data_IF_728714665309
#
_entry.id   IF_728714665309
#
_cell.length_a   1.000
_cell.length_b   1.000
_cell.length_c   1.000
_cell.angle_alpha   90.00
_cell.angle_beta   90.00
_cell.angle_gamma   90.00
#
_symmetry.space_group_name_H-M   'P 1'
#
loop_
_entity.id
_entity.type
_entity.pdbx_description
1 polymer ?
#
# COMPACT_ATOMS: atom_id res chain seq x y z
N UNK A 1 -10.39 -2.62 9.26
CA UNK A 1 -10.45 -3.74 9.96
C UNK A 1 -11.53 -3.99 9.42
N UNK A 2 -12.84 -3.75 9.03
CA UNK A 2 -13.72 -3.98 8.56
C UNK A 2 -13.58 -4.86 7.16
N UNK A 3 -13.22 -4.32 6.71
CA UNK A 3 -12.50 -5.01 4.47
C UNK A 3 -11.64 -5.96 5.05
N UNK A 4 -11.14 -6.39 5.72
CA UNK A 4 -10.66 -7.66 5.94
C UNK A 4 -11.45 -9.00 6.12
N UNK A 5 -12.09 -8.38 7.15
CA UNK A 5 -13.53 -9.42 7.38
C UNK A 5 -14.30 -9.70 6.30
N UNK A 6 -14.58 -9.09 5.51
CA UNK A 6 -15.58 -9.23 4.61
C UNK A 6 -14.86 -9.70 3.47
N UNK A 7 -13.53 -9.69 3.04
CA UNK A 7 -12.76 -10.35 2.35
C UNK A 7 -12.48 -11.83 2.55
N UNK A 8 -12.27 -11.87 3.90
CA UNK A 8 -12.18 -13.21 4.61
C UNK A 8 -13.65 -14.18 4.34
N UNK A 9 -15.03 -13.31 4.56
CA UNK A 9 -16.07 -13.88 4.13
C UNK A 9 -16.46 -14.31 2.87
N UNK A 10 -16.00 -13.65 1.94
CA UNK A 10 -15.95 -13.61 0.48
C UNK A 10 -14.96 -14.92 0.14
N UNK A 11 -13.66 -15.05 0.64
CA UNK A 11 -12.88 -16.38 0.61
C UNK A 11 -13.63 -17.37 1.06
N UNK A 12 -13.84 -17.10 2.33
CA UNK A 12 -14.97 -18.94 2.73
C UNK A 12 -16.12 -19.13 1.84
N UNK A 13 -16.76 -17.88 1.45
CA UNK A 13 -17.52 -18.56 0.45
C UNK A 13 -17.35 -18.83 -1.26
N UNK A 14 -16.46 -18.87 -1.69
CA UNK A 14 -15.34 -19.11 -2.61
C UNK A 14 -14.78 -20.81 -2.58
N UNK A 15 -14.52 -21.01 -1.41
CA UNK A 15 -13.40 -22.09 -1.18
C UNK A 15 -14.40 -22.93 -0.62
N UNK A 16 -15.39 -22.60 0.23
CA UNK A 16 -16.54 -23.70 0.84
C UNK A 16 -17.90 -23.82 0.78
N UNK A 17 -18.39 -23.09 -0.41
CA UNK A 17 -19.02 -22.85 -0.88
C UNK A 17 -20.20 -22.21 -0.23
N UNK A 18 -21.84 -22.66 -0.57
CA UNK A 18 -22.90 -21.95 0.39
C UNK A 18 -22.68 -22.34 2.04
N UNK A 19 -23.15 -21.30 2.86
CA UNK A 19 -23.14 -21.31 4.16
C UNK A 19 -24.05 -22.34 4.64
N UNK A 20 -22.90 -23.46 5.39
CA UNK A 20 -24.16 -24.60 6.00
C UNK A 20 -24.15 -24.67 7.65
N UNK A 21 -24.83 -24.44 8.30
CA UNK A 21 -24.69 -24.21 9.99
C UNK A 21 -24.32 -25.43 10.46
N UNK A 22 -23.97 -26.76 10.22
CA UNK A 22 -23.64 -27.78 11.00
C UNK A 22 -22.33 -27.84 10.63
N UNK A 23 -21.32 -27.60 9.38
CA UNK A 23 -20.39 -27.43 9.06
C UNK A 23 -19.50 -26.11 9.72
N UNK A 24 -19.74 -24.63 9.25
CA UNK A 24 -19.20 -23.70 9.24
C UNK A 24 -19.51 -22.84 10.32
N UNK A 25 -19.15 -23.18 11.54
CA UNK A 25 -19.52 -22.95 12.82
C UNK A 25 -18.08 -22.08 13.42
N UNK A 26 -18.63 -21.04 14.49
CA UNK A 26 -17.28 -20.08 14.92
C UNK A 26 -16.37 -20.66 15.26
N UNK A 27 -16.46 -22.27 15.64
CA UNK A 27 -15.30 -23.49 15.82
C UNK A 27 -14.45 -23.52 14.80
N UNK A 28 -15.34 -23.83 13.80
CA UNK A 28 -14.40 -24.11 12.77
C UNK A 28 -13.44 -22.66 12.19
N UNK A 29 -13.99 -21.62 12.42
CA UNK A 29 -13.34 -20.50 11.50
C UNK A 29 -11.95 -20.31 12.46
N UNK A 30 -12.14 -20.54 14.08
CA UNK A 30 -11.36 -20.44 14.80
C UNK A 30 -10.13 -21.44 14.75
N UNK A 31 -10.30 -22.24 14.30
CA UNK A 31 -9.02 -23.61 14.16
C UNK A 31 -8.50 -22.83 12.40
N UNK A 32 -9.05 -22.88 11.41
CA UNK A 32 -8.97 -22.56 10.41
C UNK A 32 -8.55 -20.74 10.06
N UNK A 33 -8.58 -20.12 11.42
CA UNK A 33 -8.51 -18.64 10.62
C UNK A 33 -7.21 -17.81 10.31
N UNK A 34 -6.45 -18.95 10.21
CA UNK A 34 -5.15 -18.14 9.21
C UNK A 34 -5.20 -18.50 7.62
N UNK A 35 -6.44 -18.87 7.29
CA UNK A 35 -6.94 -19.13 5.76
C UNK A 35 -7.48 -18.03 5.55
N UNK A 36 -8.84 -17.63 6.48
CA UNK A 36 -9.58 -16.35 5.95
C UNK A 36 -8.78 -15.25 6.74
N UNK A 37 -8.03 -14.83 7.49
CA UNK A 37 -7.95 -13.75 7.95
C UNK A 37 -6.00 -13.39 8.07
N UNK A 38 -6.12 -12.06 7.66
CA UNK A 38 -4.34 -11.33 7.61
C UNK A 38 -4.09 -11.81 9.05
N UNK A 39 -2.69 -11.94 9.16
CA UNK A 39 -1.86 -12.19 10.46
C UNK A 39 -2.06 -11.58 11.29
N UNK A 40 -2.45 -9.98 11.46
CA UNK A 40 -2.30 -9.19 12.17
C UNK A 40 -3.53 -9.27 12.88
N UNK A 41 -4.44 -9.53 12.35
CA UNK A 41 -6.15 -10.03 12.53
C UNK A 41 -5.95 -11.24 13.58
N UNK A 42 -5.44 -12.27 13.72
CA UNK A 42 -5.57 -13.56 14.12
C UNK A 42 -5.07 -12.89 15.94
N UNK A 43 -6.08 -13.06 16.30
CA UNK A 43 -5.47 -12.88 18.13
C UNK A 43 -4.76 -13.94 18.44
N UNK A 44 -3.54 -13.55 19.31
CA UNK A 44 -3.19 -14.42 19.77
C UNK A 44 -3.01 -15.88 20.77
N UNK A 45 -2.95 -16.80 20.05
CA UNK A 45 -3.38 -18.25 20.92
C UNK A 45 -3.95 -18.44 22.54
N UNK A 46 -3.41 -17.76 22.99
CA UNK A 46 -3.71 -17.21 24.68
C UNK A 46 -5.16 -16.88 24.72
N UNK A 47 -5.33 -15.99 23.82
CA UNK A 47 -7.16 -15.15 24.11
C UNK A 47 -8.30 -16.01 23.95
N UNK A 48 -7.29 -16.61 22.71
CA UNK A 48 -8.56 -17.78 21.92
C UNK A 48 -8.71 -19.07 22.87
N UNK A 49 -7.73 -19.32 23.70
CA UNK A 49 -7.68 -20.29 24.37
C UNK A 49 -9.00 -20.62 26.04
N UNK A 50 -8.84 -19.45 27.05
CA UNK A 50 -9.44 -18.11 27.50
C UNK A 50 -11.09 -18.59 27.37
N UNK A 51 -11.36 -18.81 25.83
CA UNK A 51 -12.90 -18.50 25.81
C UNK A 51 -13.59 -16.88 25.47
N UNK A 52 -12.38 -16.10 26.12
CA UNK A 52 -12.76 -14.38 26.27
C UNK A 52 -12.90 -14.08 24.65
N UNK A 53 -12.94 -14.82 23.82
CA UNK A 53 -13.13 -14.07 22.23
C UNK A 53 -14.70 -13.86 22.65
N UNK A 54 -15.28 -12.18 22.64
CA UNK A 54 -16.37 -12.24 22.46
C UNK A 54 -17.14 -11.81 21.23
N UNK A 55 -18.48 -11.89 21.43
CA UNK A 55 -19.56 -11.48 20.44
C UNK A 55 -18.96 -10.93 19.34
N UNK A 56 -17.91 -9.71 19.05
CA UNK A 56 -17.28 -9.18 18.10
C UNK A 56 -15.75 -9.76 17.52
N UNK A 57 -15.92 -10.33 17.90
CA UNK A 57 -14.27 -11.41 17.48
C UNK A 57 -14.14 -11.31 15.92
N UNK A 58 -12.97 -11.47 15.23
CA UNK A 58 -13.13 -11.48 14.04
C UNK A 58 -13.39 -12.77 13.49
N UNK A 59 -13.39 -13.83 13.83
CA UNK A 59 -13.83 -14.95 13.16
C UNK A 59 -15.70 -15.20 13.52
N UNK A 60 -15.92 -14.45 14.60
CA UNK A 60 -18.00 -14.18 14.79
C UNK A 60 -18.19 -13.02 13.59
N UNK A 61 -17.70 -12.04 13.52
CA UNK A 61 -18.01 -11.21 12.20
C UNK A 61 -17.45 -11.81 10.84
N UNK A 62 -16.53 -12.19 10.95
CA UNK A 62 -16.43 -13.21 9.42
C UNK A 62 -17.22 -14.29 9.08
N UNK A 63 -18.02 -15.09 10.29
CA UNK A 63 -18.84 -15.97 9.99
C UNK A 63 -20.36 -15.01 9.53
N UNK A 64 -20.67 -13.54 10.57
CA UNK A 64 -21.59 -13.13 9.82
C UNK A 64 -21.44 -12.58 8.30
N UNK A 65 -20.47 -12.10 7.98
CA UNK A 65 -20.24 -11.73 6.46
C UNK A 65 -20.56 -13.14 5.65
N UNK A 66 -19.72 -14.41 5.55
CA UNK A 66 -20.16 -15.32 4.92
C UNK A 66 -21.73 -16.06 4.85
N UNK A 67 -22.12 -16.20 6.18
CA UNK A 67 -23.65 -16.04 6.22
C UNK A 67 -24.53 -15.12 5.86
N UNK A 68 -24.18 -14.06 5.54
CA UNK A 68 -24.74 -12.66 4.62
C UNK A 68 -24.67 -12.75 3.26
N UNK A 69 -24.02 -13.93 2.45
CA UNK A 69 -23.71 -13.92 1.18
C UNK A 69 -24.89 -15.04 0.69
N UNK A 70 -25.70 -14.53 -0.24
CA UNK A 70 -26.63 -15.71 -0.89
C UNK A 70 -26.48 -16.62 -1.67
N UNK A 71 -26.59 -18.02 -1.40
CA UNK A 71 -26.21 -19.24 -2.46
C UNK A 71 -26.53 -19.22 -3.59
N UNK A 72 -27.37 -18.36 -4.27
CA UNK A 72 -27.04 -17.99 -5.26
C UNK A 72 -26.43 -16.67 -6.10
N UNK A 73 -25.33 -16.59 -5.69
CA UNK A 73 -24.58 -15.51 -5.76
C UNK A 73 -23.44 -15.99 -6.62
N UNK A 74 -23.09 -15.93 -8.41
CA UNK A 74 -22.24 -16.53 -9.06
C UNK A 74 -21.05 -16.12 -8.55
N UNK A 75 -19.66 -17.33 -8.43
CA UNK A 75 -18.69 -16.94 -8.24
C UNK A 75 -17.54 -15.91 -8.76
N UNK A 76 -18.62 -15.68 -9.79
CA UNK A 76 -17.24 -14.73 -10.42
C UNK A 76 -17.97 -13.09 -10.06
N UNK A 77 -18.88 -12.86 -9.72
CA UNK A 77 -19.06 -11.72 -8.85
C UNK A 77 -18.66 -11.36 -7.60
N UNK A 78 -18.36 -12.43 -6.71
CA UNK A 78 -17.47 -12.67 -5.51
C UNK A 78 -15.97 -12.18 -6.14
N UNK A 79 -15.42 -12.34 -7.01
CA UNK A 79 -13.98 -12.89 -7.26
C UNK A 79 -13.88 -11.36 -7.81
N UNK A 80 -14.65 -10.48 -8.49
CA UNK A 80 -14.71 -9.09 -9.20
C UNK A 80 -14.45 -8.39 -7.42
N UNK A 81 -15.66 -8.30 -6.69
CA UNK A 81 -15.67 -7.64 -5.67
C UNK A 81 -14.56 -7.96 -4.96
N UNK A 82 -13.85 -9.15 -4.70
CA UNK A 82 -12.45 -9.34 -3.96
C UNK A 82 -11.73 -8.70 -4.63
N UNK A 83 -11.05 -8.53 -6.05
CA UNK A 83 -10.27 -7.75 -6.48
C UNK A 83 -10.72 -6.20 -6.78
N UNK A 84 -11.73 -5.75 -6.47
CA UNK A 84 -12.12 -4.66 -6.43
C UNK A 84 -11.72 -3.96 -5.57
N UNK A 85 -11.52 -4.19 -4.55
CA UNK A 85 -11.22 -3.90 -2.83
C UNK A 85 -9.69 -3.63 -2.91
N UNK A 86 -9.02 -5.51 -3.55
CA UNK A 86 -7.48 -5.71 -3.67
C UNK A 86 -6.79 -4.68 -4.51
N UNK A 87 -7.35 -3.95 -5.54
CA UNK A 87 -6.73 -2.69 -6.62
C UNK A 87 -7.03 -1.28 -6.05
N UNK A 88 -8.13 -1.61 -5.02
CA UNK A 88 -8.09 0.16 -4.66
C UNK A 88 -6.75 0.23 -3.05
N UNK A 89 -6.33 -0.72 -3.59
CA UNK A 89 -5.01 -0.58 -2.06
C UNK A 89 -3.57 -0.31 -3.22
N UNK A 90 -3.05 0.52 -2.58
CA UNK A 90 -1.95 1.58 -3.32
C UNK A 90 -1.00 0.79 -3.13
N UNK A 91 -0.35 -0.38 -2.74
CA UNK A 91 0.67 -1.33 -3.08
C UNK A 91 0.13 -3.16 -3.47
N UNK A 92 -1.27 -2.65 -3.83
CA UNK A 92 -1.48 -4.13 -4.87
C UNK A 92 -0.50 -3.91 -5.79
N UNK A 93 -0.04 -5.54 -6.39
CA UNK A 93 0.99 -5.66 -7.32
C UNK A 93 2.31 -5.20 -7.13
N UNK A 94 2.58 -5.12 -5.93
CA UNK A 94 3.93 -4.88 -6.18
C UNK A 94 4.71 -6.11 -5.62
N UNK A 95 5.85 -5.80 -6.04
CA UNK A 95 7.45 -6.93 -5.71
C UNK A 95 7.50 -6.52 -4.54
N UNK A 96 7.77 -7.02 -3.39
CA UNK A 96 8.45 -6.68 -1.86
C UNK A 96 9.71 -7.17 -2.00
N UNK A 97 10.45 -6.42 -1.42
CA UNK A 97 12.17 -6.11 -1.04
C UNK A 97 11.98 -5.97 0.68
N UNK A 98 13.35 -6.58 1.16
CA UNK A 98 13.46 -6.65 2.72
C UNK A 98 14.22 -5.43 2.25
N UNK A 99 14.53 -4.60 3.39
CA UNK A 99 15.50 -3.75 3.87
C UNK A 99 15.28 -3.06 5.20
N UNK A 100 15.92 -1.63 5.60
CA UNK A 100 16.08 -1.36 6.57
C UNK A 100 16.55 -0.11 6.42
N UNK A 101 15.89 1.40 7.34
CA UNK A 101 15.67 2.34 7.73
C UNK A 101 16.07 2.58 9.16
N UNK A 102 16.60 3.51 9.09
CA UNK A 102 17.48 4.02 10.29
C UNK A 102 16.33 4.43 11.11
N UNK A 103 16.22 4.29 12.46
CA UNK A 103 15.25 5.00 13.81
C UNK A 103 15.56 6.42 13.75
N UNK A 104 14.68 7.57 14.05
CA UNK A 104 14.92 8.62 14.28
C UNK A 104 15.24 8.56 15.96
N UNK A 105 16.40 9.23 16.21
CA UNK A 105 17.15 9.25 17.21
C UNK A 105 16.27 10.28 18.35
N UNK A 106 15.85 9.87 19.18
CA UNK A 106 14.68 10.84 20.19
C UNK A 106 15.53 10.79 21.67
N UNK A 107 15.55 11.89 22.69
CA UNK A 107 16.14 11.80 23.91
C UNK A 107 17.34 10.94 24.47
N UNK A 108 17.39 10.84 25.52
CA UNK A 108 18.47 10.58 26.54
C UNK A 108 18.66 8.59 26.25
N UNK A 109 17.79 8.27 25.70
CA UNK A 109 17.79 6.82 24.76
C UNK A 109 18.87 6.25 23.34
N UNK A 110 19.17 7.52 23.18
CA UNK A 110 20.78 7.92 22.11
C UNK A 110 21.74 6.65 22.29
N UNK A 111 22.14 6.75 23.25
CA UNK A 111 23.14 5.92 24.01
C UNK A 111 23.16 4.49 24.08
N UNK A 112 22.16 4.03 23.80
CA UNK A 112 22.20 2.65 24.41
C UNK A 112 21.21 1.46 23.04
N UNK A 113 20.71 2.32 22.47
CA UNK A 113 19.97 1.32 21.03
C UNK A 113 19.83 2.24 19.89
N UNK A 114 20.98 2.41 18.93
CA UNK A 114 20.71 2.70 17.50
C UNK A 114 20.67 1.61 16.93
N UNK A 115 19.04 0.81 17.02
CA UNK A 115 19.06 -0.51 15.97
C UNK A 115 18.05 0.00 14.62
N UNK A 116 18.24 -0.29 13.62
CA UNK A 116 17.46 -0.12 12.08
C UNK A 116 16.27 -0.87 12.32
N UNK A 117 15.02 0.02 11.71
CA UNK A 117 13.64 -0.64 11.81
C UNK A 117 13.41 -1.44 10.22
N UNK A 118 13.62 -3.15 10.37
CA UNK A 118 13.00 -3.92 9.40
C UNK A 118 11.58 -3.40 8.94
N UNK A 119 12.15 -2.92 7.15
CA UNK A 119 10.75 -2.74 6.65
C UNK A 119 11.09 -3.55 5.06
N UNK A 120 9.36 -3.54 4.64
CA UNK A 120 9.15 -4.09 3.39
C UNK A 120 9.06 -3.09 2.27
N UNK A 121 9.85 -3.03 1.73
CA UNK A 121 9.87 -2.13 0.18
C UNK A 121 8.87 -2.66 -0.58
N UNK A 122 7.92 -1.99 -0.94
CA UNK A 122 7.09 -2.49 -2.02
C UNK A 122 7.64 -1.51 -3.47
N UNK A 123 7.17 -2.19 -4.42
CA UNK A 123 7.27 -1.26 -5.89
C UNK A 123 6.65 -1.84 -6.97
N UNK A 124 6.27 -0.99 -7.53
CA UNK A 124 4.98 -1.54 -8.68
C UNK A 124 4.76 -0.60 -9.90
N UNK A 125 4.20 -0.42 -10.59
CA UNK A 125 4.39 0.60 -11.85
C UNK A 125 3.53 1.83 -11.58
N UNK A 126 2.45 2.13 -9.92
CA UNK A 126 2.62 3.18 -9.78
C UNK A 126 3.51 4.14 -9.21
N UNK A 127 4.31 3.22 -8.14
CA UNK A 127 5.32 4.04 -7.29
C UNK A 127 6.05 3.26 -6.52
N UNK A 128 6.70 3.82 -5.55
CA UNK A 128 7.29 2.97 -4.21
C UNK A 128 6.50 3.21 -2.78
N UNK A 129 6.39 2.04 -1.92
CA UNK A 129 5.84 2.39 -0.43
C UNK A 129 6.68 1.43 0.21
N UNK A 130 7.25 1.92 1.69
CA UNK A 130 7.59 1.43 2.54
C UNK A 130 6.61 1.02 3.75
N UNK A 131 7.01 -0.17 3.86
CA UNK A 131 6.42 -1.05 5.14
C UNK A 131 6.54 -1.41 6.02
N UNK A 132 6.26 -0.91 7.65
CA UNK A 132 6.48 -1.53 8.86
C UNK A 132 5.46 -2.85 8.67
N UNK A 133 6.62 -4.18 8.75
CA UNK A 133 5.64 -5.44 8.03
C UNK A 133 5.31 -5.74 9.38
N UNK A 134 6.55 -5.31 10.98
CA UNK A 134 5.89 -6.13 12.11
C UNK A 134 4.59 -5.42 12.30
N UNK A 135 4.68 -4.09 12.42
CA UNK A 135 3.36 -3.10 12.81
C UNK A 135 2.39 -3.14 11.64
N UNK A 136 2.61 -3.86 10.39
CA UNK A 136 1.75 -3.71 9.28
C UNK A 136 0.67 -2.23 8.58
N UNK A 137 2.14 -1.51 8.77
CA UNK A 137 2.04 0.07 9.13
C UNK A 137 2.57 0.46 7.23
N UNK A 138 1.62 1.30 6.60
CA UNK A 138 2.32 1.45 5.57
C UNK A 138 2.81 3.40 6.11
N UNK A 139 4.59 3.22 5.95
CA UNK A 139 4.88 4.67 6.88
C UNK A 139 5.06 5.60 5.34
N UNK A 140 5.76 5.26 4.45
CA UNK A 140 5.47 5.94 3.37
C UNK A 140 4.70 5.71 1.60
N UNK A 141 4.35 6.00 1.24
CA UNK A 141 3.57 5.62 -0.01
C UNK A 141 3.39 7.30 -1.35
N UNK A 142 4.82 7.02 -2.28
CA UNK A 142 5.30 8.08 -3.12
C UNK A 142 5.07 7.45 -4.60
N UNK A 143 4.17 7.67 -5.59
CA UNK A 143 4.45 8.21 -7.29
C UNK A 143 5.67 8.24 -7.37
N UNK A 144 6.32 7.74 -8.20
CA UNK A 144 7.30 7.96 -9.47
C UNK A 144 7.54 9.81 -9.79
N UNK A 145 6.12 10.34 -10.12
CA UNK A 145 5.87 11.48 -10.84
C UNK A 145 6.14 12.90 -9.13
N UNK A 146 6.60 12.14 -8.09
CA UNK A 146 6.69 12.85 -6.50
C UNK A 146 7.61 12.70 -5.93
N UNK A 147 8.95 11.95 -6.60
CA UNK A 147 10.29 10.92 -6.12
C UNK A 147 11.48 11.22 -7.02
N UNK A 148 12.36 11.47 -6.66
CA UNK A 148 13.95 11.00 -6.92
C UNK A 148 14.22 9.75 -6.53
N UNK A 149 15.05 8.96 -7.17
CA UNK A 149 15.92 8.13 -6.34
C UNK A 149 17.34 8.42 -6.74
N UNK A 150 18.22 7.84 -5.88
CA UNK A 150 19.70 7.15 -6.52
C UNK A 150 19.97 5.87 -5.92
N UNK A 151 20.77 5.19 -6.46
CA UNK A 151 21.79 3.82 -5.71
C UNK A 151 22.68 4.21 -5.55
N UNK A 152 23.03 3.84 -4.54
CA UNK A 152 24.44 3.65 -3.82
C UNK A 152 25.14 2.31 -3.49
N UNK A 153 26.36 2.21 -4.39
CA UNK A 153 26.68 0.79 -3.87
C UNK A 153 27.47 0.99 -2.19
N UNK A 154 28.01 0.13 -1.53
CA UNK A 154 28.42 -0.51 -0.61
C UNK A 154 29.95 0.39 -0.49
N UNK A 155 30.26 1.54 0.32
CA UNK A 155 31.48 1.87 0.48
C UNK A 155 32.38 0.68 1.08
N UNK A 156 32.15 -0.29 1.44
CA UNK A 156 33.35 -1.41 1.52
C UNK A 156 32.48 -2.82 0.93
N UNK A 157 32.48 -2.67 -0.12
CA UNK A 157 32.21 -3.96 -0.78
C UNK A 157 32.86 -5.19 -0.09
N UNK A 158 33.63 -5.47 1.00
CA UNK A 158 34.22 -6.93 1.06
C UNK A 158 33.09 -7.08 2.67
N UNK A 159 32.74 -5.81 3.07
CA UNK A 159 32.56 -5.95 3.82
C UNK A 159 30.71 -6.24 3.95
N UNK A 160 30.27 -7.23 4.80
CA UNK A 160 28.55 -7.84 4.93
C UNK A 160 27.87 -6.81 5.52
N UNK A 161 28.43 -6.08 6.55
CA UNK A 161 27.53 -5.03 7.30
C UNK A 161 27.88 -4.07 6.31
N UNK A 162 28.31 -3.90 5.28
CA UNK A 162 28.19 -2.84 4.69
C UNK A 162 27.45 -2.56 3.56
N UNK A 163 25.78 -2.41 3.89
CA UNK A 163 24.77 -2.28 2.82
C UNK A 163 24.77 -1.78 1.58
N UNK A 164 24.40 -2.04 0.47
CA UNK A 164 23.78 -0.86 -0.77
C UNK A 164 22.97 -0.23 -0.11
N UNK A 165 22.43 1.37 -0.35
CA UNK A 165 21.30 1.66 -0.43
C UNK A 165 20.46 2.30 -1.46
N UNK A 166 19.56 2.72 -1.39
CA UNK A 166 18.33 3.53 -2.61
C UNK A 166 18.11 4.87 -1.43
N UNK A 167 18.43 5.99 -1.97
CA UNK A 167 18.49 7.09 -1.58
C UNK A 167 16.80 7.75 -2.49
N UNK A 168 15.74 8.23 -1.37
CA UNK A 168 14.52 8.53 -1.66
C UNK A 168 14.62 10.02 -1.66
N UNK A 169 14.35 10.77 -2.45
CA UNK A 169 14.31 12.20 -1.99
C UNK A 169 12.79 12.26 -2.82
N UNK A 170 11.96 13.20 -1.71
CA UNK A 170 10.65 13.49 -2.00
C UNK A 170 10.49 14.98 -1.38
N UNK A 171 9.54 15.70 -1.82
CA UNK A 171 8.83 16.92 -1.08
C UNK A 171 7.66 16.71 -0.33
N UNK A 172 7.42 17.54 1.01
CA UNK A 172 6.55 17.43 1.93
C UNK A 172 6.21 18.72 2.33
N UNK A 173 5.30 18.85 2.86
CA UNK A 173 4.91 20.30 3.53
C UNK A 173 4.98 20.52 4.72
N UNK A 174 5.67 21.32 5.24
CA UNK A 174 5.94 21.26 7.59
C UNK A 174 6.05 22.83 7.34
N UNK A 175 5.20 22.71 8.45
CA UNK A 175 5.03 24.34 8.77
C UNK A 175 4.54 25.50 7.88
N UNK A 176 3.68 24.58 6.49
CA UNK A 176 3.67 25.46 5.74
C UNK A 176 4.07 26.16 4.29
N UNK A 177 5.96 25.30 5.09
CA UNK A 177 6.94 25.61 3.49
C UNK A 177 6.70 24.07 2.96
N UNK A 178 7.23 24.25 2.15
CA UNK A 178 7.76 23.16 0.76
C UNK A 178 9.18 22.76 1.50
N UNK A 179 9.47 21.63 1.81
CA UNK A 179 11.39 21.39 2.33
C UNK A 179 11.22 19.69 1.74
N UNK A 180 12.51 19.41 1.05
CA UNK A 180 12.98 18.47 0.68
C UNK A 180 13.56 17.72 1.83
N UNK A 181 12.48 16.13 1.96
CA UNK A 181 13.14 15.13 2.46
C UNK A 181 13.93 14.54 1.71
N UNK A 182 15.21 13.54 2.46
CA UNK A 182 15.92 12.13 1.85
C UNK A 182 15.57 10.88 2.78
N UNK A 183 14.90 9.83 2.11
CA UNK A 183 14.66 8.37 2.85
C UNK A 183 16.15 7.93 2.63
N UNK A 184 17.10 7.54 3.22
CA UNK A 184 17.67 5.91 2.89
C UNK A 184 17.24 5.19 3.42
N UNK A 185 17.30 3.93 2.70
CA UNK A 185 17.14 2.51 2.58
C UNK A 185 17.92 1.73 2.61
N UNK A 186 18.69 1.09 3.12
CA UNK A 186 19.38 -0.22 3.51
C UNK A 186 19.03 -1.67 3.02
N UNK A 187 19.97 -2.04 1.40
CA UNK A 187 19.10 -3.47 1.39
C UNK A 187 20.41 -4.31 0.53
N UNK A 188 20.35 -5.41 0.91
CA UNK A 188 21.05 -6.42 0.11
C UNK A 188 20.99 -6.41 -1.48
N UNK A 189 19.40 -5.76 -1.17
CA UNK A 189 18.32 -5.90 -2.99
C UNK A 189 18.05 -4.99 -3.33
N UNK A 190 19.20 -3.98 -3.25
CA UNK A 190 18.54 -2.23 -3.65
C UNK A 190 18.96 -2.34 -4.62
N UNK A 191 20.50 -3.46 -5.78
CA UNK A 191 19.99 -3.20 -6.89
C UNK A 191 18.92 -3.71 -7.81
N UNK A 192 17.98 -4.32 -7.48
CA UNK A 192 17.33 -4.92 -8.04
C UNK A 192 15.95 -4.33 -8.01
N UNK A 193 16.04 -3.79 -6.98
CA UNK A 193 14.39 -2.13 -6.70
C UNK A 193 15.04 -0.90 -7.78
N UNK A 194 16.13 -0.74 -7.60
CA UNK A 194 16.45 0.12 -8.76
C UNK A 194 16.69 0.12 -10.11
N UNK A 195 16.65 -1.05 -10.21
CA UNK A 195 16.39 -1.67 -11.87
C UNK A 195 15.28 -2.01 -12.26
N UNK A 196 14.30 -2.20 -10.84
CA UNK A 196 12.71 -2.55 -10.72
C UNK A 196 12.45 -0.84 -11.21
N UNK A 197 12.84 -0.13 -10.17
CA UNK A 197 11.92 1.45 -10.39
C UNK A 197 12.59 1.94 -12.22
N UNK A 198 13.59 1.85 -12.15
CA UNK A 198 14.13 2.36 -13.66
C UNK A 198 13.65 2.29 -14.87
N UNK A 199 13.00 0.47 -14.80
CA UNK A 199 11.94 -0.12 -15.68
C UNK A 199 10.49 0.47 -16.07
N UNK A 200 9.96 0.45 -14.46
CA UNK A 200 9.22 1.20 -14.90
C UNK A 200 8.70 2.87 -15.12
N UNK A 201 9.79 3.78 -14.90
CA UNK A 201 9.87 4.78 -15.10
C UNK A 201 10.19 4.72 -16.56
N UNK A 202 10.80 4.30 -17.21
CA UNK A 202 11.10 4.25 -18.59
C UNK A 202 10.17 3.84 -19.57
N UNK A 203 9.21 2.80 -18.71
CA UNK A 203 7.98 2.27 -19.65
C UNK A 203 6.79 3.50 -19.39
N UNK A 204 7.10 4.15 -18.01
CA UNK A 204 5.97 5.35 -18.28
C UNK A 204 6.77 7.02 -19.03
N UNK A 205 7.92 6.95 -19.19
CA UNK A 205 8.33 8.41 -20.13
C UNK A 205 8.17 7.64 -22.04
N UNK A 206 8.23 6.49 -21.74
CA UNK A 206 7.94 5.63 -23.49
C UNK A 206 6.35 5.71 -23.86
N UNK A 207 5.32 5.69 -22.95
CA UNK A 207 4.13 6.04 -22.42
C UNK A 207 3.46 7.29 -23.00
N UNK A 208 3.88 8.02 -22.58
CA UNK A 208 3.99 9.43 -22.17
C UNK A 208 4.50 10.01 -23.57
N UNK A 209 5.87 9.91 -24.15
CA UNK A 209 6.04 10.39 -25.47
C UNK A 209 5.16 10.16 -26.17
N UNK A 210 5.00 8.40 -26.24
CA UNK A 210 3.87 8.11 -27.52
C UNK A 210 2.26 8.85 -27.56
N UNK A 211 2.41 9.29 -26.21
CA UNK A 211 0.61 9.94 -26.55
C UNK A 211 1.07 11.81 -26.80
N UNK A 212 2.20 11.78 -27.04
CA UNK A 212 2.33 13.42 -27.41
C UNK A 212 2.35 13.10 -29.21
N UNK A 213 1.26 14.10 -30.18
CA UNK A 213 1.26 13.67 -31.33
C UNK A 213 2.47 14.44 -31.80
N UNK A 214 3.28 14.33 -32.80
CA UNK A 214 4.33 14.55 -33.41
C UNK A 214 3.28 15.10 -34.29
N UNK A 215 3.59 16.91 -34.61
CA UNK A 215 2.89 18.03 -35.55
C UNK A 215 2.08 18.93 -35.16
N UNK A 216 2.61 19.99 -34.71
CA UNK A 216 2.52 21.60 -35.36
C UNK A 216 1.60 21.68 -36.76
N UNK A 217 0.01 21.77 -37.08
CA UNK A 217 -0.07 22.16 -38.25
C UNK A 217 -1.43 22.42 -38.34
N UNK A 218 -2.44 23.40 -38.54
CA UNK A 218 -3.92 23.71 -38.91
C UNK A 218 -5.20 23.71 -38.02
N UNK A 219 -5.83 24.36 -37.52
CA UNK A 219 -7.23 24.71 -37.44
C UNK A 219 -8.13 24.39 -38.17
N UNK A 220 -9.00 23.57 -37.46
CA UNK A 220 -10.27 23.07 -37.75
C UNK A 220 -10.82 22.80 -36.94
N UNK A 221 -12.06 22.99 -36.17
CA UNK A 221 -13.09 23.29 -35.00
C UNK A 221 -13.38 21.45 -35.30
N UNK A 222 -13.94 21.03 -34.28
CA UNK A 222 -14.90 19.66 -34.58
C UNK A 222 -16.21 19.77 -34.41
N UNK A 223 -17.15 19.82 -35.22
CA UNK A 223 -18.70 19.62 -35.30
C UNK A 223 -18.56 18.62 -34.44
N UNK A 224 -19.45 18.91 -33.00
CA UNK A 224 -20.10 17.81 -32.31
C UNK A 224 -21.60 17.44 -32.97
N UNK A 225 -21.43 16.21 -33.16
CA UNK A 225 -22.80 15.26 -33.42
C UNK A 225 -23.11 14.62 -32.25
N UNK A 226 -24.12 14.41 -32.15
CA UNK A 226 -25.25 13.43 -30.83
C UNK A 226 -25.42 11.85 -31.26
N UNK A 227 -25.53 11.38 -29.51
CA UNK A 227 -26.28 10.13 -29.52
C UNK A 227 -26.39 8.89 -29.71
N UNK A 228 -26.15 8.35 -28.56
CA UNK A 228 -27.20 7.15 -28.04
C UNK A 228 -26.42 6.67 -26.88
N UNK A 229 -26.90 6.36 -25.56
CA UNK A 229 -28.24 5.80 -25.12
C UNK A 229 -28.01 4.57 -24.43
N UNK A 230 -27.73 4.44 -23.65
CA UNK A 230 -28.89 3.69 -22.60
C UNK A 230 -28.53 3.61 -20.84
N UNK A 231 -29.71 3.41 -20.49
CA UNK A 231 -30.00 4.13 -19.10
C UNK A 231 -29.39 2.70 -18.28
N UNK A 232 -28.86 2.26 -16.79
CA UNK A 232 -28.66 1.58 -15.68
C UNK A 232 -28.91 2.32 -14.48
N UNK A 233 -29.65 2.52 -13.83
CA UNK A 233 -30.17 2.75 -12.81
C UNK A 233 -29.20 2.73 -11.18
N UNK A 234 -29.44 4.22 -10.96
CA UNK A 234 -29.08 4.96 -9.76
C UNK A 234 -28.84 4.40 -8.41
N UNK A 235 -28.05 3.67 -7.76
CA UNK A 235 -28.00 3.47 -6.19
C UNK A 235 -26.62 4.59 -5.59
N UNK A 236 -26.96 5.32 -4.88
CA UNK A 236 -25.87 6.45 -4.36
C UNK A 236 -24.78 5.17 -4.29
N UNK A 237 -23.65 5.72 -4.50
CA UNK A 237 -22.23 5.63 -3.87
C UNK A 237 -21.85 7.15 -3.14
N UNK A 238 -22.49 7.21 -1.84
CA UNK A 238 -21.88 7.93 -0.83
C UNK A 238 -21.26 6.85 0.14
N UNK A 239 -20.05 7.23 0.30
CA UNK A 239 -19.52 6.81 1.18
C UNK A 239 -18.05 6.57 0.88
N UNK A 240 -17.48 6.76 -0.06
CA UNK A 240 -16.28 6.93 -0.29
C UNK A 240 -15.53 7.93 -0.88
N UNK A 241 -15.71 8.49 0.19
CA UNK A 241 -14.64 10.01 0.25
C UNK A 241 -15.12 10.64 1.65
N UNK A 242 -14.52 10.07 2.55
CA UNK A 242 -14.44 10.84 4.23
C UNK A 242 -13.05 11.21 4.17
N UNK A 243 -12.49 11.72 3.80
CA UNK A 243 -11.22 12.86 4.00
C UNK A 243 -10.63 13.02 2.58
N UNK A 244 -11.41 14.21 2.01
CA UNK A 244 -10.71 14.99 1.43
C UNK A 244 -11.77 16.47 1.50
N UNK A 245 -11.14 17.29 2.36
CA UNK A 245 -11.20 18.91 1.98
C UNK A 245 -9.89 19.42 2.24
N UNK A 246 -9.48 20.47 1.06
CA UNK A 246 -8.17 21.43 1.36
C UNK A 246 -6.78 20.22 1.46
N UNK A 247 -5.77 21.00 0.38
CA UNK A 247 -4.43 20.45 -0.23
C UNK A 247 -4.49 19.01 -0.20
N UNK A 248 -3.16 18.76 -1.35
CA UNK A 248 -3.53 17.64 -1.94
C UNK A 248 -2.26 16.93 -1.09
N UNK A 249 -2.54 16.07 -0.21
CA UNK A 249 -1.41 15.03 0.20
C UNK A 249 -1.02 13.98 -0.67
N UNK A 250 -0.12 14.74 -1.28
CA UNK A 250 0.77 14.09 -2.16
C UNK A 250 0.97 12.41 -1.82
N UNK A 251 1.95 12.44 -0.94
CA UNK A 251 2.27 11.22 -0.42
C UNK A 251 0.64 9.68 0.15
N UNK A 252 0.52 8.66 0.05
CA UNK A 252 -0.56 8.32 0.58
C UNK A 252 0.57 7.39 1.73
N UNK A 253 0.05 8.09 2.91
CA UNK A 253 0.95 7.82 4.28
C UNK A 253 1.67 7.99 4.52
N UNK A 254 1.63 8.99 5.69
CA UNK A 254 2.80 9.94 5.62
C UNK A 254 3.25 10.28 7.49
N UNK A 255 3.59 8.95 7.62
CA UNK A 255 4.47 8.61 9.74
C UNK A 255 5.87 8.64 9.45
N UNK A 256 6.01 10.33 8.87
CA UNK A 256 7.50 10.73 8.68
C UNK A 256 8.33 10.88 10.38
N UNK A 257 7.43 10.74 11.17
CA UNK A 257 7.85 10.96 12.44
C UNK A 257 8.26 9.80 12.88
N UNK A 258 8.09 8.47 12.26
CA UNK A 258 8.83 7.17 12.58
C UNK A 258 9.80 7.43 11.67
N UNK A 259 10.31 7.85 10.76
CA UNK A 259 11.61 7.78 9.64
C UNK A 259 12.79 8.63 10.16
N UNK A 260 13.68 8.31 9.81
CA UNK A 260 15.08 9.18 9.74
C UNK A 260 15.32 9.89 8.64
N UNK A 261 14.63 11.18 8.23
CA UNK A 261 14.88 11.94 7.58
C UNK A 261 15.83 13.00 7.58
N UNK A 262 17.02 13.24 6.07
CA UNK A 262 17.22 14.51 5.96
C UNK A 262 16.44 15.04 5.64
N UNK A 263 16.50 16.75 5.97
CA UNK A 263 15.76 17.57 5.49
C UNK A 263 17.12 18.77 4.58
N UNK A 264 16.42 18.96 3.38
CA UNK A 264 17.30 20.16 2.93
C UNK A 264 16.44 21.47 2.12
N UNK A 265 17.07 22.77 2.47
CA UNK A 265 15.87 23.84 1.78
C UNK A 265 16.73 24.02 0.59
N UNK A 266 15.89 24.47 -0.55
CA UNK A 266 16.40 24.49 -1.78
C UNK A 266 16.74 25.84 -1.94
N UNK A 267 17.17 27.14 -0.87
CA UNK A 267 17.45 28.10 -0.91
C UNK A 267 18.78 28.66 -1.48
N UNK A 268 20.25 27.46 -1.11
CA UNK A 268 21.44 27.48 -1.53
C UNK A 268 22.01 27.54 -2.82
N UNK A 269 21.15 27.82 -4.03
CA UNK A 269 21.62 27.32 -5.25
C UNK A 269 21.60 29.09 -6.40
N UNK A 270 21.23 30.22 -5.07
CA UNK A 270 21.37 31.05 -6.16
C UNK A 270 22.94 32.15 -5.72
N UNK A 271 23.96 31.86 -6.05
CA UNK A 271 25.38 32.05 -6.23
C UNK A 271 25.92 32.51 -7.98
#
# INVERSE_FOLDING_TARGET
VGHFIMLGGIQARLELGPYNPHLHTIHFFREQHSRFLPVHMRRGAWRSWLGLSGKNSPEVRLLEHYKRIPPATPDRKLQRKYLEFCWALPYYGCAFFQGQVEQPVRGLTSLITHQDIPVLVGINPQGVYVIDNIQCTLLLGLKFEEMSWDFAKPSQEDNPDCLPCIFIQFRVVENGMRVSKILQVFSKQAVMMDALISGFVEDIKKKTAAAKPAGDETDRPPVYDTATDSDDTQMPLTMVTGARRDVPQTCLGNKLSKLTLATFDDEETRL
#
